data_IF_620748379273
#
_entry.id   IF_620748379273
#
_cell.length_a   1.000
_cell.length_b   1.000
_cell.length_c   1.000
_cell.angle_alpha   90.00
_cell.angle_beta   90.00
_cell.angle_gamma   90.00
#
_symmetry.space_group_name_H-M   'P 1'
#
loop_
_entity.id
_entity.type
_entity.pdbx_description
1 polymer ?
#
# COMPACT_ATOMS: atom_id res chain seq x y z
N UNK A 1 15.56 -21.65 -17.73
CA UNK A 1 15.00 -20.20 -18.22
C UNK A 1 16.18 -19.44 -17.74
N UNK A 2 16.89 -18.95 -18.56
CA UNK A 2 17.57 -18.12 -18.70
C UNK A 2 17.25 -16.42 -19.00
N UNK A 3 16.94 -16.08 -17.99
CA UNK A 3 16.36 -14.65 -18.45
C UNK A 3 17.40 -13.61 -18.91
N UNK A 4 17.35 -13.37 -20.10
CA UNK A 4 18.57 -12.22 -20.77
C UNK A 4 18.75 -11.21 -19.89
N UNK A 5 20.09 -10.62 -19.71
CA UNK A 5 20.53 -9.70 -19.04
C UNK A 5 19.72 -8.20 -19.47
N UNK A 6 19.32 -8.39 -20.54
CA UNK A 6 18.66 -7.00 -21.57
C UNK A 6 16.69 -7.07 -20.21
N UNK A 7 16.61 -8.45 -20.30
CA UNK A 7 15.54 -8.65 -20.02
C UNK A 7 14.93 -8.16 -18.54
N UNK A 8 16.57 -8.42 -17.79
CA UNK A 8 16.46 -8.32 -16.12
C UNK A 8 16.21 -6.55 -16.03
N UNK A 9 17.32 -5.64 -16.71
CA UNK A 9 17.78 -4.47 -17.04
C UNK A 9 16.07 -3.65 -17.06
N UNK A 10 15.60 -4.11 -18.09
CA UNK A 10 14.42 -3.54 -18.29
C UNK A 10 12.92 -3.65 -17.32
N UNK A 11 13.06 -4.78 -16.55
CA UNK A 11 12.39 -5.51 -15.32
C UNK A 11 12.53 -4.44 -14.23
N UNK A 12 13.86 -4.24 -13.83
CA UNK A 12 15.06 -3.33 -12.77
C UNK A 12 14.24 -2.18 -13.00
N UNK A 13 14.30 -1.59 -14.03
CA UNK A 13 14.13 -0.11 -14.43
C UNK A 13 12.68 0.32 -14.66
N UNK A 14 11.58 -0.93 -15.01
CA UNK A 14 10.64 -0.89 -14.71
C UNK A 14 9.91 -0.83 -13.35
N UNK A 15 10.81 -1.42 -12.54
CA UNK A 15 10.42 -1.26 -10.74
C UNK A 15 10.51 -0.26 -10.34
N UNK A 16 12.14 0.29 -10.65
CA UNK A 16 12.45 1.56 -10.22
C UNK A 16 11.69 2.70 -10.41
N UNK A 17 10.96 3.01 -11.71
CA UNK A 17 10.20 3.49 -12.03
C UNK A 17 8.77 3.58 -11.33
N UNK A 18 8.61 1.96 -10.75
CA UNK A 18 6.88 1.85 -10.45
C UNK A 18 7.65 2.67 -8.47
N UNK A 19 8.59 2.18 -8.33
CA UNK A 19 9.14 2.46 -6.62
C UNK A 19 9.24 4.15 -6.56
N UNK A 20 9.70 5.35 -7.83
CA UNK A 20 9.60 6.51 -7.92
C UNK A 20 8.44 7.11 -8.19
N UNK A 21 7.58 6.53 -8.83
CA UNK A 21 6.32 6.79 -8.87
C UNK A 21 5.23 6.59 -7.58
N UNK A 22 5.08 5.65 -6.94
CA UNK A 22 4.45 5.28 -5.61
C UNK A 22 5.41 6.32 -4.46
N UNK A 23 6.88 6.77 -4.58
CA UNK A 23 7.10 7.87 -3.62
C UNK A 23 6.77 8.95 -3.95
N UNK A 24 6.99 9.29 -5.20
CA UNK A 24 6.11 10.59 -5.55
C UNK A 24 4.63 10.93 -5.63
N UNK A 25 3.54 10.13 -5.70
CA UNK A 25 2.47 9.62 -5.14
C UNK A 25 2.39 9.59 -3.44
N UNK A 26 2.85 8.91 -3.26
CA UNK A 26 2.93 9.10 -1.69
C UNK A 26 3.54 10.56 -1.09
N UNK A 27 4.06 11.06 -1.38
CA UNK A 27 4.67 12.56 -0.80
C UNK A 27 3.65 13.10 -1.25
N UNK A 28 2.70 13.37 -2.57
CA UNK A 28 1.86 14.26 -2.47
C UNK A 28 0.31 13.69 -2.39
N UNK A 29 0.39 12.77 -1.62
CA UNK A 29 -1.05 12.52 -0.37
C UNK A 29 -0.71 13.69 0.46
N UNK A 30 -1.93 14.25 0.72
CA UNK A 30 -2.00 15.65 1.78
C UNK A 30 -1.56 14.96 2.80
N UNK A 31 -0.73 15.62 3.66
CA UNK A 31 -0.43 15.45 5.30
C UNK A 31 -1.53 15.10 5.85
N UNK A 32 -3.06 15.60 5.53
CA UNK A 32 -4.37 15.57 6.05
C UNK A 32 -5.02 14.19 5.52
N UNK A 33 -4.25 13.15 4.62
CA UNK A 33 -4.68 11.82 4.95
C UNK A 33 -3.87 10.94 6.24
N UNK A 34 -3.91 12.30 7.41
CA UNK A 34 -3.62 11.53 8.49
C UNK A 34 -4.37 10.55 8.64
N UNK A 35 -3.65 9.04 8.67
CA UNK A 35 -4.27 8.27 9.89
C UNK A 35 -4.33 8.66 10.94
N UNK A 36 -5.24 8.62 11.85
CA UNK A 36 -5.50 10.06 12.50
C UNK A 36 -5.11 9.52 13.80
N UNK A 37 -3.66 9.31 14.20
CA UNK A 37 -2.82 9.47 15.34
C UNK A 37 -2.81 10.65 16.20
N UNK A 38 -3.99 10.99 16.86
CA UNK A 38 -3.83 12.23 17.95
C UNK A 38 -2.13 12.18 18.01
N UNK A 39 -2.05 13.91 18.07
CA UNK A 39 -0.64 14.56 18.32
C UNK A 39 0.13 13.52 19.53
N UNK A 40 -1.07 13.66 20.56
CA UNK A 40 0.03 12.82 21.97
C UNK A 40 -0.74 11.38 22.03
N UNK A 41 -0.38 10.96 20.57
CA UNK A 41 -0.47 9.70 20.79
C UNK A 41 -1.87 8.91 20.91
N UNK A 42 -2.49 9.28 20.96
CA UNK A 42 -3.66 8.59 21.26
C UNK A 42 -4.70 7.90 19.86
N UNK A 43 -5.26 6.66 19.93
CA UNK A 43 -6.01 6.40 18.60
C UNK A 43 -6.81 7.37 18.10
N UNK A 44 -7.01 7.57 17.39
CA UNK A 44 -8.52 8.45 16.71
C UNK A 44 -9.23 7.67 16.10
N UNK A 45 -11.27 7.85 16.73
CA UNK A 45 -11.86 6.93 16.65
C UNK A 45 -12.03 6.86 14.99
N UNK A 46 -11.66 6.09 14.11
CA UNK A 46 -12.36 5.53 12.83
C UNK A 46 -11.68 3.85 12.60
N UNK A 47 -12.39 3.27 12.47
CA UNK A 47 -12.22 1.56 12.07
C UNK A 47 -10.96 2.04 10.99
N UNK A 48 -10.01 0.47 11.38
CA UNK A 48 -9.01 -0.01 10.21
C UNK A 48 -9.49 0.37 8.89
N UNK A 49 -10.43 -0.29 8.66
CA UNK A 49 -11.24 0.01 7.46
C UNK A 49 -11.43 1.29 6.39
N UNK A 50 -11.79 2.25 7.93
CA UNK A 50 -12.13 3.41 7.19
C UNK A 50 -10.68 3.87 6.56
N UNK A 51 -9.88 4.36 7.26
CA UNK A 51 -8.33 4.69 7.21
C UNK A 51 -8.10 4.09 5.69
N UNK A 52 -8.40 2.97 5.48
CA UNK A 52 -7.96 2.46 4.26
C UNK A 52 -8.48 2.65 3.01
N UNK A 53 -9.70 2.91 3.49
CA UNK A 53 -10.92 3.59 2.47
C UNK A 53 -10.46 4.85 2.17
N UNK A 54 -9.75 5.67 3.24
CA UNK A 54 -9.49 7.07 2.76
C UNK A 54 -8.26 7.25 2.36
N UNK A 55 -7.10 6.37 2.05
CA UNK A 55 -5.79 6.32 1.56
C UNK A 55 -6.14 5.94 0.05
N UNK A 56 -6.68 4.95 0.05
CA UNK A 56 -7.33 4.45 -1.48
C UNK A 56 -8.42 6.00 -2.07
N UNK A 57 -9.17 6.34 -1.24
CA UNK A 57 -9.35 7.71 -1.67
C UNK A 57 -8.83 8.58 -2.57
N UNK A 58 -7.76 8.90 -1.56
CA UNK A 58 -6.62 9.58 -2.12
C UNK A 58 -5.61 9.68 -2.64
N UNK A 59 -5.27 8.08 -3.30
CA UNK A 59 -5.19 7.50 -4.72
C UNK A 59 -5.87 7.13 -6.20
N UNK A 60 -7.09 7.91 -5.12
CA UNK A 60 -7.87 8.32 -7.02
C UNK A 60 -9.18 7.18 -6.57
N UNK A 61 -8.78 5.86 -5.79
CA UNK A 61 -9.95 4.91 -5.69
C UNK A 61 -11.25 5.12 -4.89
N UNK A 62 -11.97 6.21 -5.37
CA UNK A 62 -13.29 6.62 -4.74
C UNK A 62 -14.47 5.50 -5.32
N UNK A 63 -14.72 4.60 -5.97
CA UNK A 63 -15.34 3.76 -6.11
C UNK A 63 -15.38 2.56 -5.48
N UNK A 64 -16.35 2.10 -3.71
CA UNK A 64 -16.18 1.40 -3.31
C UNK A 64 -16.17 -0.14 -3.78
N UNK A 65 -16.47 -0.38 -5.05
CA UNK A 65 -16.21 -1.96 -5.52
C UNK A 65 -15.26 -1.85 -5.80
N UNK A 66 -14.69 -0.42 -6.47
CA UNK A 66 -13.07 -0.87 -6.49
C UNK A 66 -11.67 -1.19 -5.52
N UNK A 67 -12.57 -0.58 -4.13
CA UNK A 67 -11.71 -0.59 -3.31
C UNK A 67 -11.99 -2.21 -2.70
N UNK A 68 -13.07 -2.67 -2.47
CA UNK A 68 -13.39 -4.13 -2.12
C UNK A 68 -12.47 -4.92 -3.06
N UNK A 69 -11.72 -4.81 -4.49
CA UNK A 69 -11.24 -5.52 -5.76
C UNK A 69 -10.11 -5.71 -5.12
N UNK A 70 -9.53 -4.24 -4.71
CA UNK A 70 -7.74 -3.95 -3.96
C UNK A 70 -7.91 -4.35 -3.09
N UNK A 71 -8.54 -4.75 -2.35
CA UNK A 71 -8.57 -5.56 -0.84
C UNK A 71 -9.39 -6.81 -0.63
N UNK A 72 -9.45 -7.66 -2.04
CA UNK A 72 -9.87 -8.98 -2.13
C UNK A 72 -8.73 -9.69 -2.03
N UNK A 73 -8.96 -10.45 -0.53
CA UNK A 73 -8.04 -11.93 -0.56
C UNK A 73 -7.81 -12.61 -1.57
N UNK A 74 -6.26 -12.87 -1.65
CA UNK A 74 -5.74 -13.65 -2.79
C UNK A 74 -5.00 -12.81 -4.11
N UNK A 75 -5.33 -13.27 -4.98
CA UNK A 75 -4.61 -12.42 -6.41
C UNK A 75 -4.99 -11.78 -7.20
N UNK A 76 -5.02 -10.21 -7.12
CA UNK A 76 -5.55 -9.06 -7.81
C UNK A 76 -4.96 -8.82 -8.85
N UNK A 77 -5.33 -7.97 -9.65
CA UNK A 77 -4.93 -7.53 -11.00
C UNK A 77 -2.99 -6.74 -10.93
N UNK A 78 -2.38 -6.74 -11.85
CA UNK A 78 -1.13 -5.87 -11.47
C UNK A 78 -1.30 -4.74 -11.06
N UNK A 79 -2.07 -3.25 -11.65
CA UNK A 79 -2.95 -2.48 -10.93
C UNK A 79 -2.90 -2.32 -9.42
N UNK A 80 -4.42 -3.39 -8.98
CA UNK A 80 -4.17 -3.29 -8.03
C UNK A 80 -3.13 -4.03 -6.87
N UNK A 81 -2.24 -4.86 -7.19
CA UNK A 81 -1.65 -5.69 -6.55
C UNK A 81 -0.13 -4.02 -6.27
N UNK A 82 -0.33 -3.40 -7.40
CA UNK A 82 0.10 -2.11 -6.77
C UNK A 82 -0.11 -1.32 -5.66
N UNK A 83 -1.90 -0.66 -6.00
CA UNK A 83 -2.30 0.13 -4.88
C UNK A 83 -2.25 -0.27 -3.81
N UNK A 84 -2.06 -1.88 -3.66
CA UNK A 84 -2.57 -2.55 -2.28
C UNK A 84 -1.39 -2.33 -1.87
N UNK A 85 0.18 -2.63 -2.32
CA UNK A 85 2.03 -2.25 -1.84
C UNK A 85 1.86 -1.07 -1.19
N UNK A 86 1.43 -0.10 -1.95
CA UNK A 86 1.46 1.78 -1.73
C UNK A 86 0.78 1.94 -0.33
N UNK A 87 -0.96 1.07 -0.21
CA UNK A 87 -1.84 1.04 1.34
C UNK A 87 -0.80 0.54 2.07
N UNK A 88 -0.12 -0.42 2.12
CA UNK A 88 0.80 -1.52 3.21
C UNK A 88 1.48 -0.47 3.29
N UNK A 89 2.57 0.32 2.45
CA UNK A 89 3.73 1.24 2.77
C UNK A 89 3.12 2.10 3.42
N UNK A 90 2.19 2.90 2.89
CA UNK A 90 2.25 4.19 3.84
C UNK A 90 1.20 4.39 4.99
N UNK A 91 0.64 2.77 5.49
CA UNK A 91 0.14 2.34 6.58
C UNK A 91 1.63 2.26 7.52
N UNK A 92 2.53 1.02 7.22
CA UNK A 92 3.59 1.16 7.48
C UNK A 92 4.66 2.81 7.97
N UNK A 93 4.27 4.19 7.28
CA UNK A 93 4.91 4.95 7.74
C UNK A 93 4.74 5.72 8.56
N UNK A 94 3.05 5.27 9.14
CA UNK A 94 2.51 5.73 9.87
C UNK A 94 2.86 5.12 11.10
N UNK A 95 3.42 3.43 11.50
CA UNK A 95 3.62 3.05 12.40
C UNK A 95 3.40 1.91 12.87
N UNK A 96 1.78 1.59 11.77
CA UNK A 96 1.22 0.62 12.01
C UNK A 96 2.01 -0.84 11.64
N UNK A 97 1.73 -1.98 12.91
CA UNK A 97 2.29 -2.95 12.73
C UNK A 97 2.06 -4.00 12.01
N UNK A 98 2.69 -5.04 11.22
CA UNK A 98 2.39 -5.68 9.83
C UNK A 98 1.32 -7.17 10.40
N UNK A 99 0.75 -7.01 11.63
CA UNK A 99 -0.52 -8.01 11.89
C UNK A 99 -1.90 -6.89 11.84
N UNK A 100 -1.69 -5.17 12.31
CA UNK A 100 -2.58 -4.67 12.57
C UNK A 100 -2.74 -4.07 10.40
N UNK A 101 -1.99 -4.15 9.90
CA UNK A 101 -2.32 -3.72 8.64
C UNK A 101 -2.49 -4.57 7.84
N UNK A 102 -2.22 -6.10 8.22
CA UNK A 102 -2.52 -7.38 7.65
C UNK A 102 -4.11 -7.64 7.91
N UNK A 103 -4.43 -7.38 9.03
CA UNK A 103 -5.89 -7.51 9.27
C UNK A 103 -6.83 -6.52 8.48
N UNK A 104 -6.53 -5.07 8.34
CA UNK A 104 -7.09 -4.03 7.48
C UNK A 104 -6.99 -4.00 6.27
N UNK A 105 -5.92 -4.76 5.91
CA UNK A 105 -5.83 -5.10 3.98
C UNK A 105 -6.67 -6.52 3.82
N UNK A 106 -6.68 -7.27 4.46
CA UNK A 106 -7.38 -8.56 4.43
C UNK A 106 -6.21 -9.44 3.89
N UNK A 107 -5.14 -9.14 4.40
CA UNK A 107 -3.56 -10.13 3.50
C UNK A 107 -3.00 -10.62 4.88
N UNK A 108 -2.19 -11.95 5.01
CA UNK A 108 -1.37 -12.20 6.62
C UNK A 108 -0.59 -11.08 6.65
N UNK A 109 -0.10 -11.57 7.81
CA UNK A 109 1.02 -10.66 8.33
C UNK A 109 2.38 -10.99 7.43
N UNK A 110 2.73 -12.01 7.28
CA UNK A 110 3.75 -12.68 6.45
C UNK A 110 3.66 -11.95 5.23
N UNK A 111 2.72 -11.65 4.41
CA UNK A 111 2.71 -11.10 3.32
C UNK A 111 2.76 -9.59 3.36
N UNK A 112 2.79 -8.84 4.35
CA UNK A 112 3.18 -7.28 4.52
C UNK A 112 4.38 -7.53 5.26
N UNK A 113 5.02 -8.21 5.81
CA UNK A 113 6.66 -8.99 5.87
C UNK A 113 7.09 -8.51 4.48
N UNK A 114 6.93 -9.11 3.68
CA UNK A 114 7.02 -9.47 2.31
C UNK A 114 7.32 -8.13 1.61
N UNK A 115 5.96 -7.24 1.76
CA UNK A 115 5.71 -6.43 1.10
C UNK A 115 7.04 -5.34 1.67
N UNK A 116 7.80 -4.69 2.64
CA UNK A 116 8.66 -3.99 3.41
C UNK A 116 9.81 -4.92 3.36
N UNK A 117 10.12 -5.97 2.89
CA UNK A 117 11.61 -6.45 2.54
C UNK A 117 11.94 -6.00 0.95
N UNK A 118 10.76 -5.78 -0.05
CA UNK A 118 10.91 -6.14 -1.22
C UNK A 118 10.71 -4.89 -1.32
N UNK A 119 10.35 -3.46 -0.39
CA UNK A 119 10.72 -1.80 -0.72
C UNK A 119 11.83 -1.52 0.01
N UNK A 120 12.15 -1.79 0.52
CA UNK A 120 13.03 -1.66 1.79
C UNK A 120 14.50 -2.19 1.22
#
# INVERSE_FOLDING_TARGET
MVVSEVELHRRVDALARRVEYLERVVAQLPARVVVPIAPDGSEVVGTDAAVVARVLEALGVRQPGRQREILRPGKVSGEDAVLRQVVVRHLGTFGWSAARIGRAVGISERTVRRYFERVG
#
